data_IF_346324614033
#
_entry.id   IF_346324614033
#
_cell.length_a   1.000
_cell.length_b   1.000
_cell.length_c   1.000
_cell.angle_alpha   90.00
_cell.angle_beta   90.00
_cell.angle_gamma   90.00
#
_symmetry.space_group_name_H-M   'P 1'
#
loop_
_entity.id
_entity.type
_entity.pdbx_description
1 polymer ?
#
# COMPACT_ATOMS: atom_id res chain seq x y z
N UNK A 1 1.97 10.91 -35.68
CA UNK A 1 1.01 11.22 -34.84
C UNK A 1 2.19 12.18 -33.22
N UNK A 2 2.03 13.60 -33.40
CA UNK A 2 2.41 13.83 -31.71
C UNK A 2 1.56 13.48 -30.19
N UNK A 3 2.41 13.02 -29.55
CA UNK A 3 1.71 12.80 -28.22
C UNK A 3 1.61 13.72 -27.74
N UNK A 4 0.30 14.10 -27.39
CA UNK A 4 0.38 15.33 -26.31
C UNK A 4 0.32 14.53 -24.73
N UNK A 5 1.53 13.88 -24.19
CA UNK A 5 2.06 13.38 -23.07
C UNK A 5 2.52 14.61 -22.23
N UNK A 6 1.82 14.72 -21.04
CA UNK A 6 2.08 15.56 -19.79
C UNK A 6 1.37 16.53 -20.83
N UNK A 7 0.33 17.44 -21.31
CA UNK A 7 -0.52 18.75 -21.56
C UNK A 7 -1.12 19.04 -20.50
N UNK A 8 -0.84 20.47 -20.32
CA UNK A 8 -2.11 21.30 -19.32
C UNK A 8 -3.16 20.86 -19.52
N UNK A 9 -3.82 21.01 -20.67
CA UNK A 9 -5.09 20.17 -20.76
C UNK A 9 -5.64 18.98 -20.30
N UNK A 10 -4.72 18.17 -19.99
CA UNK A 10 -5.03 16.42 -19.64
C UNK A 10 -3.98 16.03 -18.45
N UNK A 11 -4.39 17.21 -17.02
CA UNK A 11 -3.53 16.81 -16.10
C UNK A 11 -3.73 15.41 -15.46
N UNK A 12 -5.06 14.51 -15.70
CA UNK A 12 -4.80 12.97 -15.48
C UNK A 12 -4.99 12.25 -16.17
N UNK A 13 -4.37 11.36 -15.58
CA UNK A 13 -3.69 10.22 -16.43
C UNK A 13 -4.54 9.28 -15.95
N UNK A 14 -5.30 8.27 -16.33
CA UNK A 14 -5.66 6.75 -15.76
C UNK A 14 -4.48 5.49 -16.00
N UNK A 15 -3.59 5.36 -15.52
CA UNK A 15 -2.84 4.22 -15.69
C UNK A 15 -3.03 2.94 -15.30
N UNK A 16 -4.78 2.84 -14.61
CA UNK A 16 -4.78 1.47 -14.11
C UNK A 16 -4.01 1.34 -13.04
N UNK A 17 -4.09 -0.25 -12.73
CA UNK A 17 -3.42 -0.70 -11.43
C UNK A 17 -1.98 -1.32 -11.64
N UNK A 18 -0.87 -0.88 -11.05
CA UNK A 18 0.55 -1.39 -11.33
C UNK A 18 1.54 -1.69 -9.94
N UNK A 19 1.30 -2.84 -9.49
CA UNK A 19 2.13 -2.88 -8.27
C UNK A 19 3.81 -2.44 -8.24
N UNK A 20 4.33 -2.52 -9.78
CA UNK A 20 5.70 -1.83 -10.13
C UNK A 20 5.64 -0.40 -10.25
N UNK A 21 4.67 -0.12 -10.78
CA UNK A 21 4.36 1.32 -10.90
C UNK A 21 4.59 1.97 -9.25
N UNK A 22 4.01 1.26 -8.17
CA UNK A 22 3.68 2.16 -6.83
C UNK A 22 4.73 1.92 -5.96
N UNK A 23 5.55 0.51 -6.27
CA UNK A 23 7.01 -0.02 -5.69
C UNK A 23 7.95 1.13 -6.07
N UNK A 24 8.31 1.43 -7.23
CA UNK A 24 9.39 2.78 -8.18
C UNK A 24 8.75 3.96 -7.56
N UNK A 25 7.56 4.66 -7.27
CA UNK A 25 7.05 5.75 -6.69
C UNK A 25 7.46 5.77 -5.09
N UNK A 26 7.33 4.77 -4.62
CA UNK A 26 7.08 4.47 -2.93
C UNK A 26 9.29 4.86 -2.57
N UNK A 27 10.01 4.24 -3.69
CA UNK A 27 11.04 4.13 -3.94
C UNK A 27 11.30 5.57 -3.95
N UNK A 28 11.21 5.83 -4.80
CA UNK A 28 11.53 7.85 -5.50
C UNK A 28 11.42 8.39 -3.91
N UNK A 29 10.31 8.18 -2.98
CA UNK A 29 9.97 8.72 -1.91
C UNK A 29 11.06 8.72 -1.10
N UNK A 30 11.33 7.66 -0.71
CA UNK A 30 12.38 6.87 -0.09
C UNK A 30 13.67 7.96 0.02
N UNK A 31 14.34 8.23 -1.51
CA UNK A 31 15.36 8.85 -1.71
C UNK A 31 15.05 10.12 -2.10
N UNK A 32 14.29 11.02 -2.09
CA UNK A 32 13.58 12.01 -1.57
C UNK A 32 13.86 12.48 -0.01
N UNK A 33 13.33 11.24 1.18
CA UNK A 33 13.70 11.63 2.13
C UNK A 33 15.46 11.89 2.43
N UNK A 34 15.85 10.74 1.46
CA UNK A 34 17.15 10.39 2.43
C UNK A 34 18.08 11.69 2.29
N UNK A 35 17.98 12.27 1.23
CA UNK A 35 18.80 13.82 1.70
C UNK A 35 20.01 13.13 1.36
N UNK A 36 20.46 12.01 0.40
CA UNK A 36 21.83 11.70 0.22
C UNK A 36 22.66 12.54 -0.98
N UNK A 37 23.44 12.48 -1.14
CA UNK A 37 24.91 13.03 -1.91
C UNK A 37 24.15 12.77 -3.39
N UNK A 38 23.63 11.53 -3.94
CA UNK A 38 23.14 10.99 -5.13
C UNK A 38 21.57 11.06 -5.29
N UNK A 39 20.96 11.77 -4.22
CA UNK A 39 19.19 11.41 -3.92
C UNK A 39 18.51 12.29 -5.63
N UNK A 40 19.56 13.47 -6.02
CA UNK A 40 18.72 13.89 -7.19
C UNK A 40 19.06 13.45 -8.60
N UNK A 41 20.13 12.73 -8.51
CA UNK A 41 20.41 11.76 -10.03
C UNK A 41 19.31 10.30 -9.63
N UNK A 42 19.61 10.13 -8.97
CA UNK A 42 18.55 8.67 -8.48
C UNK A 42 17.62 8.79 -8.31
N UNK A 43 16.87 10.07 -8.00
CA UNK A 43 15.26 10.63 -7.81
C UNK A 43 15.30 11.17 -9.57
N UNK A 44 16.04 11.62 -9.94
CA UNK A 44 16.31 11.64 -12.06
C UNK A 44 15.65 10.98 -12.50
N UNK A 45 16.16 9.40 -12.23
CA UNK A 45 16.05 8.56 -12.81
C UNK A 45 14.73 7.34 -12.49
N UNK A 46 14.20 7.66 -11.72
CA UNK A 46 13.30 7.04 -10.67
C UNK A 46 12.10 8.24 -11.42
N UNK A 47 11.87 9.25 -11.71
CA UNK A 47 11.05 10.04 -12.09
C UNK A 47 10.62 9.83 -13.75
N UNK A 48 12.17 9.63 -14.33
CA UNK A 48 11.84 9.03 -15.74
C UNK A 48 11.64 7.92 -16.03
N UNK A 49 11.81 6.74 -15.32
CA UNK A 49 11.17 5.60 -15.38
C UNK A 49 9.78 5.51 -15.18
N UNK A 50 9.30 5.98 -14.42
CA UNK A 50 7.87 6.46 -13.96
C UNK A 50 6.96 7.05 -15.40
N UNK A 51 7.87 8.08 -15.61
CA UNK A 51 6.97 8.69 -16.92
C UNK A 51 6.82 7.52 -17.71
N UNK A 52 7.85 6.34 -18.15
CA UNK A 52 7.95 5.82 -19.41
C UNK A 52 6.79 4.76 -18.90
N UNK A 53 6.63 4.56 -17.61
CA UNK A 53 5.75 3.33 -17.36
C UNK A 53 4.35 3.88 -17.52
N UNK A 54 4.04 5.17 -17.18
CA UNK A 54 2.70 5.95 -17.36
C UNK A 54 2.40 6.43 -18.76
N UNK A 55 3.50 5.79 -19.91
CA UNK A 55 2.82 6.00 -20.90
C UNK A 55 2.46 4.62 -21.41
N UNK A 56 3.55 3.69 -21.42
CA UNK A 56 3.18 2.50 -21.29
C UNK A 56 2.10 1.76 -20.71
N UNK A 57 1.64 2.31 -19.45
CA UNK A 57 0.18 1.72 -19.03
C UNK A 57 -0.95 2.37 -19.75
N UNK A 58 -0.93 3.59 -20.07
CA UNK A 58 -1.92 4.40 -20.14
C UNK A 58 -2.64 3.91 -21.85
N UNK A 59 -1.27 3.46 -22.57
CA UNK A 59 -1.62 3.03 -23.81
C UNK A 59 -2.10 1.63 -23.42
N UNK A 60 -2.09 0.82 -22.34
CA UNK A 60 -2.20 -0.11 -22.52
C UNK A 60 -4.22 -0.30 -21.95
N UNK A 61 -3.81 0.34 -21.05
CA UNK A 61 -5.52 0.58 -20.53
C UNK A 61 -6.65 1.48 -22.05
N UNK A 62 -5.98 2.31 -22.52
CA UNK A 62 -6.87 2.84 -23.53
C UNK A 62 -6.81 1.58 -24.63
N UNK A 63 -6.22 0.71 -25.01
CA UNK A 63 -6.32 -0.65 -25.78
C UNK A 63 -7.45 -1.71 -25.46
N UNK A 64 -7.52 -2.14 -23.68
CA UNK A 64 -8.08 -2.64 -22.48
C UNK A 64 -9.56 -1.90 -22.82
N UNK A 65 -10.39 -1.57 -23.73
CA UNK A 65 -11.56 -0.83 -23.35
C UNK A 65 -12.78 -1.96 -22.33
N UNK A 66 -12.31 -2.65 -21.71
CA UNK A 66 -13.76 -3.16 -20.60
C UNK A 66 -13.64 -2.10 -19.22
N UNK A 67 -13.66 -0.93 -19.82
CA UNK A 67 -13.89 0.41 -18.94
C UNK A 67 -14.46 -0.07 -17.27
N UNK A 68 -15.27 -0.76 -17.40
CA UNK A 68 -16.55 -0.49 -16.37
C UNK A 68 -16.08 -1.40 -15.20
N UNK A 69 -15.41 -2.91 -15.64
CA UNK A 69 -14.73 -3.54 -14.55
C UNK A 69 -13.33 -3.46 -13.85
N UNK A 70 -12.45 -2.62 -15.00
CA UNK A 70 -11.42 -1.73 -14.23
C UNK A 70 -11.39 -1.09 -12.95
N UNK A 71 -12.17 0.03 -13.42
CA UNK A 71 -13.01 0.99 -13.20
C UNK A 71 -13.76 0.78 -11.64
N UNK A 72 -13.97 -0.61 -11.15
CA UNK A 72 -14.84 -1.25 -10.41
C UNK A 72 -13.76 -1.79 -9.32
N UNK A 73 -12.82 -2.60 -10.46
CA UNK A 73 -11.87 -3.42 -9.01
C UNK A 73 -10.83 -2.15 -8.46
N UNK A 74 -10.81 -1.06 -9.45
CA UNK A 74 -9.75 0.19 -8.51
C UNK A 74 -10.81 0.66 -7.61
N UNK A 75 -11.46 1.15 -7.70
CA UNK A 75 -12.18 1.37 -6.76
C UNK A 75 -12.51 1.02 -5.23
N UNK A 76 -12.63 -0.21 -5.28
CA UNK A 76 -12.59 -1.57 -4.35
C UNK A 76 -11.65 -1.29 -3.78
N UNK A 77 -9.92 -1.19 -4.40
CA UNK A 77 -8.62 -1.26 -4.02
C UNK A 77 -8.74 -0.02 -3.13
N UNK A 78 -9.22 0.56 -3.65
CA UNK A 78 -8.98 2.46 -2.90
C UNK A 78 -9.92 1.78 -1.76
N UNK A 79 -11.06 1.64 -1.65
CA UNK A 79 -11.71 0.89 -0.64
C UNK A 79 -11.13 0.18 0.16
N UNK A 80 -10.82 -0.74 0.31
CA UNK A 80 -9.73 -1.50 0.75
C UNK A 80 -8.68 -0.60 1.60
N UNK A 81 -7.93 -0.01 0.93
CA UNK A 81 -6.41 0.42 1.51
C UNK A 81 -7.13 1.50 2.34
N UNK A 82 -8.22 2.09 2.42
CA UNK A 82 -8.36 3.83 3.17
C UNK A 82 -9.13 2.54 4.19
N UNK A 83 -10.10 1.17 4.09
CA UNK A 83 -10.12 1.05 5.15
C UNK A 83 -9.64 0.00 6.54
N UNK A 84 -8.63 -0.27 6.25
CA UNK A 84 -7.40 -1.06 7.02
C UNK A 84 -7.54 -0.60 8.27
N UNK A 85 -7.46 0.11 9.16
CA UNK A 85 -8.03 0.49 10.60
C UNK A 85 -9.43 0.42 10.71
N UNK A 86 -10.29 0.03 9.70
CA UNK A 86 -11.61 -0.31 9.82
C UNK A 86 -12.31 -1.60 9.75
N UNK A 87 -12.98 -1.89 10.80
CA UNK A 87 -13.85 -3.33 10.75
C UNK A 87 -14.32 -3.41 9.16
N UNK A 88 -13.89 -3.20 8.37
CA UNK A 88 -14.79 -3.84 6.65
C UNK A 88 -14.41 -5.35 6.43
N UNK A 89 -15.25 -6.14 6.30
CA UNK A 89 -14.88 -7.15 5.28
C UNK A 89 -14.76 -7.03 3.84
N UNK A 90 -14.06 -8.27 3.21
CA UNK A 90 -14.26 -8.10 1.85
C UNK A 90 -15.25 -8.06 0.98
N UNK A 91 -16.44 -9.46 2.02
CA UNK A 91 -17.64 -9.72 1.46
C UNK A 91 -18.84 -8.29 1.46
N UNK A 92 -18.09 -7.19 2.37
CA UNK A 92 -19.21 -5.90 2.46
C UNK A 92 -18.39 -5.51 1.48
N UNK A 93 -17.37 -4.84 1.06
CA UNK A 93 -16.54 -4.62 -0.19
C UNK A 93 -17.26 -5.02 -1.46
N UNK A 94 -17.47 -6.39 -1.64
CA UNK A 94 -18.23 -7.21 -2.72
C UNK A 94 -19.34 -6.23 -2.86
N UNK A 95 -20.35 -6.30 -1.59
CA UNK A 95 -21.68 -6.32 -1.36
C UNK A 95 -21.93 -5.32 -2.18
N UNK A 96 -20.70 -3.42 -2.32
CA UNK A 96 -20.61 -2.11 -2.23
C UNK A 96 -20.70 -2.27 -3.89
N UNK A 97 -20.07 -3.49 -4.55
CA UNK A 97 -19.69 -3.62 -6.09
C UNK A 97 -20.99 -3.51 -6.94
N UNK A 98 -21.95 -4.30 -6.14
CA UNK A 98 -23.17 -5.23 -6.23
C UNK A 98 -22.82 -6.42 -7.06
N UNK A 99 -21.81 -7.34 -6.75
CA UNK A 99 -21.37 -8.25 -7.15
C UNK A 99 -21.39 -9.53 -5.45
N UNK A 100 -21.44 -10.78 -6.32
CA UNK A 100 -21.23 -11.87 -5.31
C UNK A 100 -20.01 -11.95 -4.56
N UNK A 101 -19.54 -12.26 -3.61
CA UNK A 101 -18.41 -12.76 -3.10
C UNK A 101 -17.50 -13.20 -4.12
N UNK A 102 -17.90 -14.32 -4.83
CA UNK A 102 -17.36 -15.21 -5.25
C UNK A 102 -16.68 -14.52 -7.00
N UNK A 103 -17.63 -13.57 -7.64
CA UNK A 103 -17.59 -12.79 -8.71
C UNK A 103 -16.34 -12.37 -8.37
N UNK A 104 -16.87 -11.35 -7.29
CA UNK A 104 -15.56 -10.03 -6.88
C UNK A 104 -14.56 -10.84 -6.38
N UNK A 105 -13.81 -12.04 -5.94
CA UNK A 105 -12.64 -12.38 -5.52
C UNK A 105 -12.06 -12.82 -7.04
N UNK A 106 -12.81 -13.65 -8.03
CA UNK A 106 -12.27 -14.17 -9.44
C UNK A 106 -11.61 -12.74 -9.48
N UNK A 107 -12.75 -12.04 -9.99
CA UNK A 107 -12.56 -10.58 -10.70
C UNK A 107 -11.42 -9.56 -10.32
N UNK A 108 -11.20 -9.45 -8.93
CA UNK A 108 -10.24 -9.00 -7.99
C UNK A 108 -8.52 -9.58 -8.87
N UNK A 109 -8.39 -10.90 -8.83
CA UNK A 109 -7.54 -11.95 -8.20
C UNK A 109 -6.94 -11.70 -10.01
N UNK A 110 -8.14 -11.89 -11.12
CA UNK A 110 -7.91 -11.26 -12.54
C UNK A 110 -7.00 -10.18 -12.49
N UNK A 111 -7.45 -8.95 -12.13
CA UNK A 111 -7.14 -7.85 -12.13
C UNK A 111 -5.43 -7.30 -11.69
N UNK A 112 -5.69 -7.89 -10.40
CA UNK A 112 -4.49 -7.59 -9.66
C UNK A 112 -3.57 -8.81 -9.16
N UNK A 113 -3.88 -9.71 -10.14
CA UNK A 113 -3.33 -10.89 -9.38
C UNK A 113 -2.66 -11.72 -8.90
N UNK A 114 -3.75 -11.41 -7.37
CA UNK A 114 -3.97 -11.98 -5.74
C UNK A 114 -5.37 -11.89 -5.68
N UNK A 115 -5.35 -12.54 -4.51
CA UNK A 115 -6.81 -12.30 -4.05
C UNK A 115 -7.34 -11.07 -3.21
N UNK A 116 -8.51 -10.57 -2.73
CA UNK A 116 -8.48 -9.35 -2.29
C UNK A 116 -7.99 -9.58 -0.63
N UNK A 117 -8.87 -10.68 0.16
CA UNK A 117 -8.27 -11.13 0.91
C UNK A 117 -6.24 -11.15 1.34
N UNK A 118 -5.80 -11.62 0.77
CA UNK A 118 -4.35 -11.33 0.62
C UNK A 118 -3.86 -9.82 0.41
N UNK A 119 -4.31 -9.38 -0.43
CA UNK A 119 -4.20 -8.10 -0.48
C UNK A 119 -4.73 -7.01 0.46
N UNK A 120 -6.01 -7.13 1.12
CA UNK A 120 -6.13 -6.42 2.31
C UNK A 120 -4.95 -6.73 3.67
N UNK A 121 -4.41 -8.32 3.78
CA UNK A 121 -3.40 -8.82 4.82
C UNK A 121 -2.53 -8.12 4.55
N UNK A 122 -2.28 -7.50 3.45
CA UNK A 122 -0.80 -6.97 2.90
C UNK A 122 -0.31 -5.65 3.44
N UNK A 123 -1.56 -5.00 2.83
CA UNK A 123 -1.93 -3.76 3.85
C UNK A 123 -2.07 -3.49 5.11
N UNK A 124 -2.31 -4.21 5.67
CA UNK A 124 -2.38 -4.49 7.39
C UNK A 124 -1.02 -4.38 7.68
N UNK A 125 -0.29 -5.67 7.21
CA UNK A 125 1.19 -5.71 7.90
C UNK A 125 2.04 -4.52 6.93
N UNK A 126 1.73 -3.93 6.30
CA UNK A 126 2.52 -2.10 5.94
C UNK A 126 2.46 -1.25 6.86
N UNK A 127 0.82 -1.03 7.12
CA UNK A 127 0.47 -0.36 8.45
C UNK A 127 1.00 -0.33 9.68
N UNK A 128 1.05 -2.08 10.01
CA UNK A 128 1.63 -2.60 11.22
C UNK A 128 3.05 -1.60 11.20
N UNK A 129 3.30 -2.10 10.42
CA UNK A 129 5.21 -1.63 9.86
C UNK A 129 5.28 0.11 10.56
N UNK A 130 4.55 0.93 9.80
CA UNK A 130 4.40 1.98 10.02
C UNK A 130 4.35 2.10 11.48
N UNK A 131 2.95 1.80 12.27
CA UNK A 131 2.61 1.58 13.57
C UNK A 131 3.62 1.02 14.52
N UNK A 132 4.26 0.22 14.35
CA UNK A 132 5.94 -0.18 14.96
C UNK A 132 6.99 0.98 15.15
N UNK A 133 7.30 1.58 14.17
CA UNK A 133 8.58 2.32 13.80
C UNK A 133 8.08 3.94 14.40
N UNK A 134 6.89 4.16 14.63
CA UNK A 134 6.43 5.66 14.93
C UNK A 134 5.42 5.92 16.29
N UNK A 135 4.80 4.81 16.67
CA UNK A 135 3.87 4.61 18.19
C UNK A 135 4.82 3.70 19.20
N UNK A 136 4.41 4.36 20.54
CA UNK A 136 4.41 3.38 21.89
C UNK A 136 3.63 2.14 21.74
N UNK A 137 3.12 2.54 20.52
CA UNK A 137 1.63 0.87 20.81
C UNK A 137 2.36 -0.46 21.18
N UNK A 138 1.90 -1.13 22.20
CA UNK A 138 1.96 -2.47 22.27
C UNK A 138 1.51 -3.37 21.28
N UNK A 139 2.07 -4.45 20.62
CA UNK A 139 2.17 -5.76 20.24
C UNK A 139 0.80 -6.11 19.96
N UNK A 140 -0.04 -6.42 20.84
CA UNK A 140 -1.24 -6.06 21.16
C UNK A 140 -2.18 -5.51 20.96
N UNK A 141 -1.99 -4.31 20.91
CA UNK A 141 -2.69 -3.08 20.61
C UNK A 141 -2.81 -3.17 18.79
N UNK A 142 -1.77 -3.00 18.80
CA UNK A 142 -1.77 -3.02 17.16
C UNK A 142 -2.18 -3.86 16.53
N UNK A 143 -2.37 -5.10 16.39
CA UNK A 143 -2.68 -6.38 16.33
C UNK A 143 -4.41 -6.14 16.41
N UNK A 144 -5.21 -5.55 17.69
CA UNK A 144 -6.34 -5.31 17.58
C UNK A 144 -7.07 -3.89 17.08
N UNK A 145 -6.17 -3.16 17.23
CA UNK A 145 -6.53 -1.61 15.85
C UNK A 145 -6.42 -1.74 14.50
N UNK A 146 -5.73 -3.15 13.81
CA UNK A 146 -5.74 -3.70 12.95
C UNK A 146 -6.72 -4.66 12.51
N UNK A 147 -7.47 -5.23 13.37
CA UNK A 147 -8.40 -6.12 13.11
C UNK A 147 -8.21 -7.57 13.11
N UNK A 148 -6.60 -8.01 13.58
CA UNK A 148 -6.10 -9.21 13.45
C UNK A 148 -6.53 -10.26 14.27
N UNK A 149 -7.57 -11.43 14.22
CA UNK A 149 -8.04 -12.08 15.22
C UNK A 149 -7.57 -12.57 16.27
N UNK A 150 -6.13 -12.63 16.67
CA UNK A 150 -5.59 -12.48 17.49
C UNK A 150 -3.84 -11.92 17.57
N UNK A 151 -3.06 -11.51 18.63
CA UNK A 151 -1.92 -11.09 18.82
C UNK A 151 -0.90 -12.31 18.19
N UNK A 152 -1.13 -13.27 18.25
CA UNK A 152 -0.49 -14.79 17.86
C UNK A 152 -0.29 -14.90 16.32
N UNK A 153 -1.58 -14.75 15.98
CA UNK A 153 -2.11 -14.64 14.40
C UNK A 153 -1.53 -13.78 13.63
N UNK A 154 -1.39 -12.40 14.19
CA UNK A 154 -0.52 -10.96 13.63
C UNK A 154 0.67 -11.37 13.76
N UNK A 155 1.53 -11.93 14.93
CA UNK A 155 2.73 -11.89 14.75
C UNK A 155 3.14 -13.06 14.16
N UNK A 156 2.56 -13.83 13.63
CA UNK A 156 2.71 -14.91 12.81
C UNK A 156 2.75 -14.44 11.53
N UNK A 157 2.03 -14.04 11.11
CA UNK A 157 1.50 -13.28 9.87
C UNK A 157 2.48 -11.85 9.37
N UNK A 158 3.17 -11.56 10.40
CA UNK A 158 4.02 -10.59 10.45
C UNK A 158 5.25 -11.24 10.37
N UNK A 159 5.58 -12.28 10.67
CA UNK A 159 6.71 -12.63 10.34
C UNK A 159 6.94 -13.34 8.98
N UNK A 160 5.66 -14.09 8.92
CA UNK A 160 6.16 -14.71 7.26
C UNK A 160 5.78 -13.22 6.42
N UNK A 161 5.61 -12.54 6.31
CA UNK A 161 5.57 -11.35 5.52
C UNK A 161 6.96 -10.83 5.66
N UNK A 162 7.56 -10.36 6.72
CA UNK A 162 8.75 -9.64 7.08
C UNK A 162 10.03 -10.24 7.66
N UNK A 163 10.36 -11.98 7.66
CA UNK A 163 11.18 -12.75 7.80
C UNK A 163 11.05 -12.61 9.40
N UNK A 164 10.92 -11.46 10.43
CA UNK A 164 10.87 -10.85 11.64
C UNK A 164 9.64 -10.85 12.40
N UNK A 165 10.01 -11.08 13.71
CA UNK A 165 8.67 -11.00 14.31
C UNK A 165 8.94 -9.53 14.77
N UNK A 166 7.58 -9.10 15.11
CA UNK A 166 7.30 -7.55 15.51
C UNK A 166 7.66 -6.66 16.29
N UNK A 167 8.23 -7.27 17.52
CA UNK A 167 9.09 -7.18 18.62
C UNK A 167 10.75 -6.46 17.76
N UNK A 168 11.26 -7.48 17.79
CA UNK A 168 12.67 -7.50 16.50
C UNK A 168 12.31 -6.41 15.79
N UNK A 169 11.26 -6.05 14.56
CA UNK A 169 11.15 -5.10 13.86
C UNK A 169 11.15 -3.82 14.65
N UNK A 170 10.47 -3.60 15.89
CA UNK A 170 10.58 -2.40 16.97
C UNK A 170 11.62 -1.93 17.14
N UNK A 171 12.16 -3.10 17.35
CA UNK A 171 13.95 -2.67 18.34
C UNK A 171 15.05 -1.98 17.08
N UNK A 172 14.74 -2.66 15.46
CA UNK A 172 15.42 -2.41 14.69
C UNK A 172 14.89 -1.09 13.82
N UNK A 173 13.47 -0.45 13.81
CA UNK A 173 13.23 0.28 12.86
C UNK A 173 12.23 1.47 13.94
N UNK A 174 12.15 1.36 15.19
CA UNK A 174 11.67 1.99 16.01
C UNK A 174 12.35 3.26 16.36
N UNK A 175 11.90 4.57 15.70
CA UNK A 175 12.35 6.03 16.43
C UNK A 175 12.44 5.91 17.97
N UNK A 176 13.91 5.93 18.03
CA UNK A 176 14.45 6.39 19.35
C UNK A 176 13.39 7.32 19.83
N UNK A 177 12.39 7.04 21.00
CA UNK A 177 11.56 8.12 21.69
C UNK A 177 12.51 8.11 22.79
N UNK A 178 13.07 9.64 23.14
CA UNK A 178 13.58 9.88 24.86
C UNK A 178 12.86 9.36 25.36
N UNK A 179 13.78 8.79 26.39
CA UNK A 179 13.02 8.57 27.62
C UNK A 179 12.73 9.92 28.20
N UNK A 180 11.36 9.94 28.36
CA UNK A 180 10.88 10.70 29.33
C UNK A 180 11.41 10.54 30.95
N UNK A 181 12.45 11.87 31.36
CA UNK A 181 12.58 11.43 32.91
C UNK A 181 11.91 11.48 33.57
N UNK A 182 11.66 10.42 33.96
CA UNK A 182 10.95 10.62 35.65
C UNK A 182 11.63 10.92 36.79
N UNK A 183 11.28 12.56 36.35
CA UNK A 183 11.87 13.17 37.54
C UNK A 183 11.34 12.55 38.73
N UNK A 184 12.76 12.30 39.57
CA UNK A 184 12.47 12.13 41.20
C UNK A 184 11.59 13.44 41.58
N UNK A 185 11.05 13.35 42.58
CA UNK A 185 10.79 14.82 43.66
C UNK A 185 10.34 13.76 44.73
N UNK A 186 11.81 14.29 45.48
CA UNK A 186 11.79 14.02 46.75
C UNK A 186 11.10 14.99 47.29
#
# INVERSE_FOLDING_TARGET
MKANFLSIEKPVYHIGFSEEFIHVFDKAIEIAEAESIYSQQTLAGSVNYLIGMMYSLERTYQLNKNKGKADLIHRARLRIRNSVEDDVTIQQIAEETGMSYSNFRKLFKEYTGISPALYQQDLKIQRAKNLLSSTTNSIKEIAYKLHFESPDYFSARFRAKTGMRPSTFRTEHGACVPEQQQGNIL
#
